data_IF_358332707803
#
_entry.id   IF_358332707803
#
_cell.length_a   1.000
_cell.length_b   1.000
_cell.length_c   1.000
_cell.angle_alpha   90.00
_cell.angle_beta   90.00
_cell.angle_gamma   90.00
#
_symmetry.space_group_name_H-M   'P 1'
#
loop_
_entity.id
_entity.type
_entity.pdbx_description
1 polymer ?
#
# COMPACT_ATOMS: atom_id res chain seq x y z
N UNK A 1 -14.41 -8.84 -29.45
CA UNK A 1 -13.88 -9.78 -28.53
C UNK A 1 -12.57 -9.26 -27.56
N UNK A 2 -11.38 -9.52 -28.80
CA UNK A 2 -10.28 -9.20 -28.32
C UNK A 2 -10.40 -7.92 -27.17
N UNK A 3 -11.29 -6.52 -27.59
CA UNK A 3 -11.08 -5.02 -27.40
C UNK A 3 -11.62 -5.41 -25.64
N UNK A 4 -12.65 -5.79 -25.50
CA UNK A 4 -13.02 -6.14 -24.45
C UNK A 4 -12.68 -6.91 -23.48
N UNK A 5 -12.19 -8.09 -24.02
CA UNK A 5 -11.13 -8.59 -22.91
C UNK A 5 -9.90 -7.70 -22.33
N UNK A 6 -9.40 -6.82 -23.36
CA UNK A 6 -8.28 -6.14 -22.96
C UNK A 6 -8.97 -4.71 -21.75
N UNK A 7 -9.64 -4.62 -22.06
CA UNK A 7 -10.17 -3.33 -21.34
C UNK A 7 -10.48 -4.05 -19.96
N UNK A 8 -11.09 -5.38 -19.68
CA UNK A 8 -11.46 -5.82 -18.37
C UNK A 8 -10.17 -6.61 -17.88
N UNK A 9 -9.10 -7.21 -18.31
CA UNK A 9 -7.93 -7.64 -18.40
C UNK A 9 -7.29 -6.36 -17.53
N UNK A 10 -6.91 -4.57 -18.12
CA UNK A 10 -6.73 -3.95 -17.56
C UNK A 10 -7.45 -2.84 -16.43
N UNK A 11 -8.81 -3.42 -16.00
CA UNK A 11 -9.11 -3.10 -14.98
C UNK A 11 -8.90 -3.04 -13.44
N UNK A 12 -9.21 -2.23 -12.92
CA UNK A 12 -8.38 -2.37 -11.29
C UNK A 12 -9.47 -2.26 -10.28
N UNK A 13 -9.71 -2.90 -9.29
CA UNK A 13 -10.49 -1.97 -8.47
C UNK A 13 -9.70 -1.08 -7.24
N UNK A 14 -8.86 -1.83 -6.91
CA UNK A 14 -7.54 -1.07 -6.33
C UNK A 14 -6.24 0.06 -7.40
N UNK A 15 -6.23 1.04 -7.35
CA UNK A 15 -5.25 1.76 -8.34
C UNK A 15 -3.56 1.76 -7.72
N UNK A 16 -2.88 0.04 -7.04
CA UNK A 16 -1.93 -0.02 -7.32
C UNK A 16 -0.98 -0.34 -8.01
N UNK A 17 0.26 0.65 -8.62
CA UNK A 17 1.26 0.38 -9.47
C UNK A 17 2.06 -1.34 -9.44
N UNK A 18 1.83 -2.49 -10.63
CA UNK A 18 2.70 -3.37 -10.45
C UNK A 18 2.43 -4.13 -9.01
N UNK A 19 1.01 -4.59 -8.86
CA UNK A 19 0.51 -5.21 -8.08
C UNK A 19 1.28 -7.13 -7.95
N UNK A 20 1.63 -7.11 -6.75
CA UNK A 20 1.59 -9.03 -6.89
C UNK A 20 0.24 -9.48 -7.03
N UNK A 21 -0.71 -8.97 -6.88
CA UNK A 21 -2.19 -9.94 -6.83
C UNK A 21 -2.35 -10.14 -8.40
N UNK A 22 -1.55 -9.41 -9.72
CA UNK A 22 -1.47 -9.80 -10.64
C UNK A 22 -0.68 -10.45 -11.33
N UNK A 23 -0.64 -10.76 -12.42
CA UNK A 23 0.61 -11.72 -12.94
C UNK A 23 2.05 -10.54 -13.09
N UNK A 24 3.08 -10.91 -13.19
CA UNK A 24 3.85 -10.32 -13.35
C UNK A 24 3.53 -9.15 -15.00
N UNK A 25 3.84 -7.78 -14.72
CA UNK A 25 3.96 -7.35 -16.41
C UNK A 25 4.60 -7.86 -17.15
N UNK A 26 5.64 -8.06 -17.43
CA UNK A 26 6.39 -8.95 -18.13
C UNK A 26 5.85 -10.19 -19.10
N UNK A 27 5.07 -10.91 -18.49
CA UNK A 27 4.04 -12.16 -19.13
C UNK A 27 3.00 -11.83 -18.74
N UNK A 28 2.55 -10.80 -19.03
CA UNK A 28 0.92 -10.58 -19.03
C UNK A 28 0.57 -10.16 -20.72
N UNK A 29 -0.41 -11.11 -20.81
CA UNK A 29 -0.32 -11.01 -22.44
C UNK A 29 -1.29 -9.53 -22.35
N UNK A 30 -1.77 -8.59 -21.71
CA UNK A 30 -2.18 -7.16 -21.69
C UNK A 30 -1.50 -6.40 -21.57
N UNK A 31 -1.34 -5.21 -21.74
CA UNK A 31 -0.47 -4.29 -20.95
C UNK A 31 -1.74 -3.18 -20.24
N UNK A 32 -1.42 -3.00 -18.63
CA UNK A 32 -2.57 -2.21 -18.14
C UNK A 32 -1.74 -0.95 -18.00
N UNK A 33 -2.86 -0.18 -17.86
CA UNK A 33 -2.39 1.31 -18.50
C UNK A 33 -2.09 2.39 -17.39
N UNK A 34 -1.86 1.53 -16.12
CA UNK A 34 -1.55 2.55 -14.86
C UNK A 34 0.19 2.22 -14.69
N UNK A 35 0.63 1.31 -15.48
CA UNK A 35 1.85 0.48 -15.22
C UNK A 35 2.92 1.27 -15.65
N UNK A 36 2.74 2.97 -16.22
CA UNK A 36 3.75 3.51 -17.32
C UNK A 36 5.14 4.11 -16.34
N UNK A 37 4.73 4.37 -14.73
CA UNK A 37 5.43 5.07 -14.31
C UNK A 37 6.82 4.16 -13.75
N UNK A 38 8.20 5.25 -14.30
CA UNK A 38 9.56 4.78 -13.37
C UNK A 38 9.69 3.95 -12.46
N UNK A 39 9.92 2.60 -11.51
CA UNK A 39 9.74 2.32 -10.02
C UNK A 39 10.93 3.59 -9.42
N UNK A 40 12.27 3.72 -9.82
CA UNK A 40 13.12 4.07 -9.01
C UNK A 40 12.57 5.59 -9.23
N UNK A 41 11.92 6.38 -9.90
CA UNK A 41 11.27 7.61 -9.60
C UNK A 41 10.37 7.45 -8.01
N UNK A 42 9.50 6.83 -8.62
CA UNK A 42 8.55 6.62 -7.12
C UNK A 42 9.09 6.51 -6.11
N UNK A 43 10.40 5.23 -5.70
CA UNK A 43 10.72 5.09 -4.44
C UNK A 43 11.69 6.07 -4.13
N UNK A 44 12.20 7.20 -4.83
CA UNK A 44 12.50 8.32 -4.59
C UNK A 44 11.87 8.93 -3.84
N UNK A 45 10.40 9.45 -4.57
CA UNK A 45 9.68 10.53 -4.34
C UNK A 45 8.67 9.73 -2.82
N UNK A 46 8.37 8.69 -2.71
CA UNK A 46 8.33 7.51 -1.54
C UNK A 46 8.91 7.86 -0.29
N UNK A 47 10.46 8.49 -0.58
CA UNK A 47 11.11 8.25 0.66
C UNK A 47 11.33 9.75 1.08
N UNK A 48 11.32 10.06 0.29
CA UNK A 48 11.39 12.06 -0.09
C UNK A 48 10.28 12.66 1.29
N UNK A 49 8.90 11.95 0.57
CA UNK A 49 7.36 12.10 1.33
C UNK A 49 7.64 11.42 2.60
N UNK A 50 8.40 10.11 3.12
CA UNK A 50 8.72 9.53 4.18
C UNK A 50 9.65 10.17 4.89
N UNK A 51 10.03 10.84 4.92
CA UNK A 51 11.43 11.94 5.97
C UNK A 51 10.50 12.94 6.34
N UNK A 52 9.64 13.64 5.36
CA UNK A 52 8.87 14.96 5.64
C UNK A 52 7.87 14.47 7.14
N UNK A 53 6.74 13.15 6.59
CA UNK A 53 5.88 12.88 7.34
C UNK A 53 6.08 13.05 8.99
N UNK A 54 5.38 13.55 9.84
CA UNK A 54 5.06 13.40 11.05
C UNK A 54 3.90 12.54 11.71
N UNK A 55 3.87 11.37 11.87
CA UNK A 55 2.34 10.81 11.93
C UNK A 55 2.47 9.80 13.68
N UNK A 56 1.48 9.85 14.07
CA UNK A 56 1.66 9.79 15.69
C UNK A 56 1.46 7.77 14.86
N UNK A 57 2.55 6.97 15.08
CA UNK A 57 2.79 5.82 15.04
C UNK A 57 2.60 5.03 16.42
N UNK A 58 2.29 6.01 17.86
CA UNK A 58 2.94 5.53 19.03
C UNK A 58 0.86 5.39 19.37
N UNK A 59 0.26 6.39 18.79
CA UNK A 59 -1.29 6.21 19.08
C UNK A 59 -1.76 5.34 18.23
N UNK A 60 -1.24 5.40 16.89
CA UNK A 60 -1.53 4.29 16.11
C UNK A 60 -1.28 2.85 16.75
N UNK A 61 -0.66 2.54 17.01
CA UNK A 61 -0.11 0.84 17.98
C UNK A 61 -0.77 0.69 19.02
N UNK A 62 -1.09 1.51 19.47
CA UNK A 62 -2.24 2.07 20.57
C UNK A 62 -3.77 1.33 20.48
N UNK A 63 -4.06 2.29 18.98
CA UNK A 63 -5.86 1.66 18.80
C UNK A 63 -5.67 0.49 18.18
N UNK A 64 -4.57 -0.16 17.75
CA UNK A 64 -4.68 -1.70 17.21
C UNK A 64 -4.90 -2.79 18.28
N UNK A 65 -4.04 -1.83 19.30
CA UNK A 65 -3.64 -3.38 20.49
C UNK A 65 -5.10 -3.16 21.16
N UNK A 66 -5.73 -1.77 21.52
CA UNK A 66 -7.01 -1.83 22.23
C UNK A 66 -8.14 -1.96 21.61
N UNK A 67 -8.15 -2.23 20.14
CA UNK A 67 -9.42 -1.85 19.47
C UNK A 67 -10.14 -1.21 19.66
N UNK A 68 -9.84 0.11 19.97
CA UNK A 68 -10.29 1.60 19.66
C UNK A 68 -9.76 2.37 18.80
N UNK A 69 -11.41 2.44 18.21
CA UNK A 69 -11.43 3.20 17.21
C UNK A 69 -12.53 3.99 17.51
N UNK A 70 -12.44 5.43 17.86
CA UNK A 70 -13.41 6.45 18.00
C UNK A 70 -13.95 6.48 17.09
N UNK A 71 -15.61 6.82 17.02
CA UNK A 71 -16.08 7.34 16.32
C UNK A 71 -16.31 9.16 15.95
N UNK A 72 -15.86 9.38 17.25
CA UNK A 72 -15.89 11.00 16.90
C UNK A 72 -14.43 11.55 15.99
N UNK A 73 -13.76 10.94 15.77
CA UNK A 73 -12.84 11.10 14.57
C UNK A 73 -13.26 10.92 13.24
N UNK A 74 -14.32 10.55 12.88
CA UNK A 74 -14.92 10.63 11.52
C UNK A 74 -15.40 11.60 11.20
N UNK A 75 -15.49 12.60 12.04
CA UNK A 75 -16.38 13.78 11.23
C UNK A 75 -15.25 14.61 10.66
N UNK A 76 -13.80 14.78 11.01
CA UNK A 76 -12.83 15.72 11.01
C UNK A 76 -12.01 15.71 9.78
N UNK A 77 -11.92 13.81 9.41
CA UNK A 77 -11.05 13.25 8.34
C UNK A 77 -11.85 13.00 7.43
N UNK A 78 -13.06 12.95 7.02
CA UNK A 78 -13.63 12.84 6.03
C UNK A 78 -13.85 14.58 5.30
N UNK A 79 -14.09 15.32 6.09
CA UNK A 79 -13.54 16.70 5.75
C UNK A 79 -12.64 17.13 5.04
N UNK A 80 -11.04 16.40 5.45
CA UNK A 80 -9.87 16.81 5.09
C UNK A 80 -9.58 16.43 3.67
N UNK A 81 -10.36 14.47 3.68
CA UNK A 81 -10.44 14.08 2.13
C UNK A 81 -11.07 14.88 1.05
N UNK A 82 -12.00 15.78 1.80
CA UNK A 82 -13.22 16.68 0.20
C UNK A 82 -12.43 17.92 0.40
N UNK A 83 -11.20 18.70 1.47
CA UNK A 83 -10.96 19.47 1.20
C UNK A 83 -9.54 19.52 0.29
N UNK A 84 -9.07 19.09 -0.30
CA UNK A 84 -8.44 18.87 -0.86
C UNK A 84 -8.43 18.81 -2.51
N UNK A 85 -9.62 19.84 -2.70
CA UNK A 85 -9.92 20.44 -4.63
C UNK A 85 -8.60 21.26 -5.10
N UNK A 86 -7.55 21.79 -4.19
CA UNK A 86 -6.37 22.49 -5.01
C UNK A 86 -4.98 21.34 -5.49
N UNK A 87 -5.20 21.55 -6.86
CA UNK A 87 -3.90 21.08 -7.29
C UNK A 87 -2.49 21.27 -6.95
N UNK A 88 -1.70 20.21 -6.52
CA UNK A 88 -0.68 19.35 -6.96
C UNK A 88 -0.20 18.49 -6.65
N UNK A 89 -0.21 17.21 -7.45
CA UNK A 89 -0.04 15.80 -7.68
C UNK A 89 1.31 15.43 -6.62
N UNK A 90 1.37 15.75 -5.72
CA UNK A 90 2.11 15.58 -5.12
C UNK A 90 1.11 13.71 -4.13
N UNK A 91 2.17 12.89 -4.78
CA UNK A 91 1.23 11.54 -4.47
C UNK A 91 0.95 11.48 -2.65
N UNK A 92 -0.24 11.67 -2.11
CA UNK A 92 -0.72 11.61 -0.77
C UNK A 92 0.23 10.29 -0.34
N UNK A 93 1.00 10.20 1.29
CA UNK A 93 0.80 8.88 1.67
C UNK A 93 -0.02 8.55 2.53
N UNK A 94 -1.07 7.80 2.10
CA UNK A 94 -2.29 7.57 2.82
C UNK A 94 -1.83 6.96 4.20
N UNK A 95 -3.05 8.34 5.33
CA UNK A 95 -2.61 7.62 7.31
C UNK A 95 -2.60 6.16 6.91
N UNK A 96 -2.00 5.13 8.08
CA UNK A 96 -2.73 3.88 8.03
C UNK A 96 -4.13 4.01 8.19
N UNK A 97 -4.88 2.97 7.86
CA UNK A 97 -6.46 2.86 8.07
C UNK A 97 -6.54 2.69 9.65
N UNK A 98 -7.55 3.32 9.68
CA UNK A 98 -8.85 2.86 11.21
C UNK A 98 -9.00 1.58 11.38
N UNK A 99 -8.68 0.72 10.52
CA UNK A 99 -9.22 -0.89 10.99
C UNK A 99 -8.14 -1.60 11.05
N UNK A 100 -8.40 -3.19 11.08
CA UNK A 100 -7.13 -4.07 10.98
C UNK A 100 -6.91 -4.44 9.61
N UNK A 101 -7.76 -3.88 8.69
CA UNK A 101 -7.58 -4.03 7.09
C UNK A 101 -6.68 -3.46 6.95
N UNK A 102 -5.62 -3.55 5.79
CA UNK A 102 -4.68 -2.57 5.41
C UNK A 102 -3.91 -1.84 5.83
N UNK A 103 -3.36 -3.00 7.16
CA UNK A 103 -2.29 -2.15 7.74
C UNK A 103 -0.52 -3.36 7.55
N UNK A 104 -0.64 -3.89 6.56
CA UNK A 104 0.14 -4.66 6.14
C UNK A 104 0.92 -4.05 4.84
N UNK A 105 2.51 -3.46 4.61
CA UNK A 105 3.21 -3.17 4.26
C UNK A 105 3.15 -4.23 2.87
N UNK A 106 2.40 -3.76 1.55
CA UNK A 106 2.66 -5.21 0.44
C UNK A 106 3.80 -4.58 -0.46
N UNK A 107 4.26 -5.36 -0.70
CA UNK A 107 5.25 -5.02 -2.34
C UNK A 107 4.77 -5.56 -3.51
N UNK A 108 5.27 -4.22 -4.39
CA UNK A 108 5.41 -4.52 -6.08
C UNK A 108 6.41 -5.47 -6.52
N UNK A 109 5.54 -6.04 -7.64
CA UNK A 109 6.33 -6.77 -8.62
C UNK A 109 8.09 -5.97 -9.09
N UNK A 110 9.18 -6.76 -8.88
CA UNK A 110 10.57 -6.11 -9.02
C UNK A 110 10.76 -6.04 -10.50
N UNK A 111 9.88 -5.20 -11.11
CA UNK A 111 10.28 -5.08 -12.44
C UNK A 111 11.30 -4.05 -12.82
N UNK A 112 11.64 -3.08 -12.03
CA UNK A 112 13.00 -2.41 -12.62
C UNK A 112 13.72 -2.65 -11.00
N UNK A 113 15.05 -3.67 -11.72
CA UNK A 113 16.13 -3.82 -10.74
C UNK A 113 17.02 -2.50 -10.24
N UNK A 114 16.78 -2.04 -8.93
CA UNK A 114 17.84 -0.93 -8.39
C UNK A 114 19.54 -1.04 -8.73
N UNK A 115 19.80 -0.03 -9.12
CA UNK A 115 21.62 -0.22 -9.74
C UNK A 115 22.26 0.16 -8.41
N UNK A 116 21.86 0.24 -7.29
CA UNK A 116 22.15 0.19 -5.62
C UNK A 116 21.89 -1.22 -5.03
N UNK A 117 21.06 -2.00 -5.36
CA UNK A 117 20.43 -3.40 -4.98
C UNK A 117 21.92 -4.44 -3.91
N UNK A 118 22.94 -4.02 -4.17
CA UNK A 118 23.83 -5.05 -3.24
C UNK A 118 24.19 -4.20 -1.86
N UNK A 119 24.01 -2.64 -2.04
CA UNK A 119 24.33 -1.41 -0.71
C UNK A 119 23.32 -1.15 -0.20
N UNK A 120 22.10 -1.10 -0.53
CA UNK A 120 20.96 -0.22 0.16
C UNK A 120 19.74 -1.17 0.07
N UNK A 121 19.59 -2.45 -0.24
CA UNK A 121 18.89 -3.36 -0.14
C UNK A 121 19.10 -4.53 1.03
N UNK A 122 17.85 -5.16 1.41
CA UNK A 122 17.96 -6.49 1.65
C UNK A 122 16.84 -7.57 1.19
N UNK A 123 17.51 -8.43 0.82
CA UNK A 123 16.13 -9.29 0.39
C UNK A 123 15.97 -10.88 1.82
N UNK A 124 15.32 -10.79 1.86
CA UNK A 124 14.27 -11.69 2.64
C UNK A 124 13.64 -12.99 1.92
N UNK A 125 14.17 -14.58 2.10
CA UNK A 125 13.62 -15.36 1.73
C UNK A 125 12.40 -15.69 2.50
N UNK A 126 11.17 -15.82 1.53
CA UNK A 126 9.72 -15.51 1.91
C UNK A 126 9.31 -17.48 1.74
N UNK A 127 8.93 -17.74 2.84
CA UNK A 127 8.40 -19.03 3.03
C UNK A 127 6.67 -19.26 2.49
N UNK A 128 6.62 -20.45 1.70
CA UNK A 128 4.92 -20.22 0.87
C UNK A 128 4.15 -20.64 2.53
N UNK A 129 3.24 -19.36 2.60
CA UNK A 129 1.66 -19.37 3.68
C UNK A 129 1.21 -18.38 3.15
N UNK A 130 0.49 -17.73 4.29
CA UNK A 130 -0.42 -16.71 3.96
C UNK A 130 0.26 -15.47 4.89
N UNK A 131 0.42 -14.56 4.52
CA UNK A 131 0.73 -13.30 5.40
C UNK A 131 -0.61 -13.19 6.45
N UNK A 132 -0.04 -12.27 7.55
CA UNK A 132 -1.34 -12.17 8.73
C UNK A 132 -0.91 -10.93 9.60
N UNK A 133 -1.53 -9.82 9.78
CA UNK A 133 -1.34 -9.43 10.69
C UNK A 133 -1.53 -9.78 12.04
N UNK A 134 -0.21 -9.67 12.83
CA UNK A 134 -0.18 -10.51 14.28
C UNK A 134 -0.04 -8.92 15.51
N UNK A 135 -1.22 -9.21 15.97
CA UNK A 135 -1.18 -8.21 17.54
C UNK A 135 -1.31 -9.22 18.59
N UNK A 136 -0.45 -8.81 19.69
CA UNK A 136 -0.27 -9.44 20.86
C UNK A 136 -0.85 -8.30 21.61
N UNK A 137 -1.98 -8.67 22.36
CA UNK A 137 -2.51 -7.61 23.56
C UNK A 137 -3.03 -8.11 24.46
N UNK A 138 -2.47 -8.21 25.69
CA UNK A 138 -2.70 -8.63 27.10
C UNK A 138 -2.79 -9.65 26.86
N UNK A 139 -3.92 -10.76 26.81
CA UNK A 139 -4.31 -11.99 27.40
C UNK A 139 -3.93 -12.74 25.61
N UNK A 140 -4.39 -12.09 24.58
CA UNK A 140 -5.06 -12.63 23.13
C UNK A 140 -4.22 -12.01 22.20
N UNK A 141 -3.81 -13.25 21.20
CA UNK A 141 -3.24 -12.94 19.74
C UNK A 141 -4.62 -13.11 18.62
N UNK A 142 -4.68 -11.41 18.16
CA UNK A 142 -5.70 -11.15 17.35
C UNK A 142 -4.99 -11.61 16.02
N UNK A 143 -5.69 -12.37 15.03
CA UNK A 143 -5.01 -12.57 13.79
C UNK A 143 -5.79 -11.89 12.58
N UNK A 144 -5.67 -11.21 11.77
CA UNK A 144 -6.31 -10.74 10.61
C UNK A 144 -5.80 -11.33 9.24
N UNK A 145 -6.67 -11.62 8.39
CA UNK A 145 -6.15 -12.13 7.17
C UNK A 145 -6.91 -11.64 5.81
N UNK A 146 -7.78 -11.19 6.52
CA UNK A 146 -7.94 -9.83 5.41
C UNK A 146 -7.14 -8.67 4.41
N UNK A 147 -6.81 -9.23 3.51
CA UNK A 147 -6.25 -7.99 2.64
C UNK A 147 -7.63 -7.50 1.73
#
# INVERSE_FOLDING_TARGET
MDDLISALAGSQVTFQPNSTAAEHPRFSMYKAKSNTVNQEARRKKFLEAQKNKRFDYASHARRLAFSKWDSSDETEEENQENESEDMDFEEYIPKPPRSYKDQLMLSEWLVEVPTDLEDQWYLKLCPVGKRCLVVASRIMCAFSEKF
#
